data_IF_091862946509
#
_entry.id   IF_091862946509
#
_cell.length_a   1.000
_cell.length_b   1.000
_cell.length_c   1.000
_cell.angle_alpha   90.00
_cell.angle_beta   90.00
_cell.angle_gamma   90.00
#
_symmetry.space_group_name_H-M   'P 1'
#
loop_
_entity.id
_entity.type
_entity.pdbx_description
1 polymer ?
#
# COMPACT_ATOMS: atom_id res chain seq x y z
N UNK A 1 -46.95 -12.29 -3.46
CA UNK A 1 -46.05 -11.87 -4.25
C UNK A 1 -44.37 -11.00 -3.88
N UNK A 2 -43.72 -11.68 -4.10
CA UNK A 2 -42.14 -11.09 -3.42
C UNK A 2 -41.89 -9.89 -3.97
N UNK A 3 -41.64 -8.31 -3.52
CA UNK A 3 -41.83 -7.74 -3.94
C UNK A 3 -40.18 -7.12 -4.34
N UNK A 4 -39.06 -8.60 -4.20
CA UNK A 4 -38.11 -7.76 -4.35
C UNK A 4 -36.97 -8.96 -4.89
N UNK A 5 -36.01 -8.64 -5.76
CA UNK A 5 -35.33 -9.82 -6.79
C UNK A 5 -34.28 -10.44 -5.46
N UNK A 6 -33.70 -9.63 -4.64
CA UNK A 6 -32.94 -9.97 -3.54
C UNK A 6 -32.73 -9.18 -2.55
N UNK A 7 -32.75 -10.33 -1.38
CA UNK A 7 -32.34 -9.91 -0.25
C UNK A 7 -31.38 -9.23 0.16
N UNK A 8 -30.94 -8.12 0.64
CA UNK A 8 -29.69 -7.68 1.29
C UNK A 8 -28.95 -8.63 1.85
N UNK A 9 -27.70 -9.11 1.65
CA UNK A 9 -27.24 -9.75 3.15
C UNK A 9 -26.85 -9.47 4.13
N UNK A 10 -26.84 -9.84 5.39
CA UNK A 10 -26.93 -9.72 6.48
C UNK A 10 -25.54 -9.49 6.84
N UNK A 11 -25.08 -8.11 6.96
CA UNK A 11 -23.41 -8.31 7.66
C UNK A 11 -23.17 -9.60 8.81
N UNK A 12 -22.89 -10.08 9.38
CA UNK A 12 -22.07 -10.53 10.71
C UNK A 12 -20.84 -10.77 11.38
N UNK A 13 -20.34 -10.22 12.12
CA UNK A 13 -19.09 -10.12 12.76
C UNK A 13 -19.08 -11.58 13.15
N UNK A 14 -17.77 -12.05 12.84
CA UNK A 14 -17.15 -14.14 12.48
C UNK A 14 -15.75 -14.03 12.97
N UNK A 15 -15.14 -14.66 13.59
CA UNK A 15 -14.13 -14.73 13.93
C UNK A 15 -13.45 -15.84 13.27
N UNK A 16 -11.49 -15.98 13.27
CA UNK A 16 -11.02 -16.91 12.59
C UNK A 16 -9.67 -16.79 13.64
N UNK A 17 -9.07 -18.20 13.86
CA UNK A 17 -8.03 -18.64 14.50
C UNK A 17 -6.83 -18.45 13.63
N UNK A 18 -5.58 -17.92 13.50
CA UNK A 18 -4.87 -17.89 12.73
C UNK A 18 -3.77 -18.28 13.93
N UNK A 19 -3.37 -19.76 13.56
CA UNK A 19 -2.27 -20.29 13.87
C UNK A 19 -0.80 -20.14 13.49
N UNK A 20 -0.14 -19.41 14.54
CA UNK A 20 1.30 -18.92 14.25
C UNK A 20 2.26 -19.79 14.10
N UNK A 21 2.48 -21.24 14.03
CA UNK A 21 3.20 -22.35 14.02
C UNK A 21 3.30 -23.03 12.79
N UNK A 22 2.01 -22.60 12.01
CA UNK A 22 2.15 -23.37 10.54
C UNK A 22 2.79 -22.90 9.79
N UNK A 23 3.55 -23.84 8.53
CA UNK A 23 4.51 -23.23 7.55
C UNK A 23 4.45 -22.27 7.33
N UNK A 24 5.17 -21.05 7.03
CA UNK A 24 5.15 -20.08 6.78
C UNK A 24 4.99 -19.29 4.99
N UNK A 25 5.18 -20.40 4.24
CA UNK A 25 6.17 -20.47 2.68
C UNK A 25 5.07 -19.24 2.18
N UNK A 26 3.88 -19.18 2.46
CA UNK A 26 3.11 -18.34 2.00
C UNK A 26 2.80 -16.80 1.90
N UNK A 27 3.18 -16.36 3.31
CA UNK A 27 3.91 -15.44 4.09
C UNK A 27 5.15 -14.81 3.55
N UNK A 28 5.76 -15.66 3.82
CA UNK A 28 7.04 -15.45 3.19
C UNK A 28 7.59 -15.69 1.88
N UNK A 29 6.82 -15.67 0.69
CA UNK A 29 6.74 -15.64 -0.49
C UNK A 29 5.99 -13.85 -0.56
N UNK A 30 5.28 -13.26 0.02
CA UNK A 30 4.63 -12.01 0.12
C UNK A 30 5.51 -11.04 0.38
N UNK A 31 6.23 -11.53 1.65
CA UNK A 31 6.97 -10.82 2.57
C UNK A 31 8.31 -11.06 0.98
N UNK A 32 9.13 -11.35 0.64
CA UNK A 32 10.06 -11.43 -0.80
C UNK A 32 9.83 -10.78 -1.58
N UNK A 33 8.55 -10.96 -2.09
CA UNK A 33 7.98 -9.97 -3.06
C UNK A 33 7.52 -8.33 -2.64
N UNK A 34 7.69 -8.11 -1.19
CA UNK A 34 7.44 -6.99 -0.38
C UNK A 34 9.06 -6.16 -0.38
N UNK A 35 9.81 -6.89 -0.34
CA UNK A 35 11.25 -6.81 0.38
C UNK A 35 11.81 -6.15 -0.97
N UNK A 36 11.99 -6.96 -2.17
CA UNK A 36 11.89 -6.80 -3.78
C UNK A 36 11.57 -5.26 -3.69
N UNK A 37 10.27 -5.40 -3.73
CA UNK A 37 9.31 -3.99 -4.24
C UNK A 37 10.44 -2.74 -3.88
N UNK A 38 10.34 -2.92 -2.19
CA UNK A 38 11.41 -1.76 -1.76
C UNK A 38 12.48 -1.67 -2.05
N UNK A 39 13.13 -2.73 -2.39
CA UNK A 39 14.45 -2.11 -3.46
C UNK A 39 14.56 -1.33 -4.51
N UNK A 40 13.41 -1.43 -5.38
CA UNK A 40 13.30 -0.60 -6.42
C UNK A 40 12.61 0.42 -6.34
N UNK A 41 11.97 0.67 -4.87
CA UNK A 41 11.22 1.90 -4.64
C UNK A 41 12.39 2.63 -4.10
N UNK A 42 13.33 2.09 -3.35
CA UNK A 42 14.49 3.30 -2.84
C UNK A 42 15.37 3.63 -3.67
N UNK A 43 15.71 2.69 -4.68
CA UNK A 43 16.45 2.82 -6.39
C UNK A 43 15.97 4.10 -7.11
N UNK A 44 14.18 3.96 -7.24
CA UNK A 44 13.90 4.99 -8.07
C UNK A 44 13.50 6.55 -7.29
N UNK A 45 13.88 6.91 -5.80
CA UNK A 45 14.33 7.73 -5.05
C UNK A 45 15.36 8.00 -5.24
N UNK A 46 16.54 7.56 -4.98
CA UNK A 46 17.67 7.71 -5.28
C UNK A 46 18.09 8.22 -6.71
N UNK A 47 17.59 8.01 -7.81
CA UNK A 47 17.55 8.10 -9.42
C UNK A 47 16.73 9.27 -9.20
N UNK A 48 15.43 9.25 -8.78
CA UNK A 48 14.80 10.84 -9.09
C UNK A 48 15.82 11.86 -8.28
N UNK A 49 16.69 11.90 -7.11
CA UNK A 49 17.49 12.78 -6.38
C UNK A 49 18.59 13.24 -7.74
N UNK A 50 19.05 11.77 -8.47
CA UNK A 50 20.34 12.29 -9.51
C UNK A 50 20.27 13.00 -10.48
N UNK A 51 18.56 12.71 -11.05
CA UNK A 51 18.23 13.37 -12.08
C UNK A 51 18.10 15.05 -11.50
N UNK A 52 17.66 15.48 -10.66
CA UNK A 52 18.07 16.65 -9.82
C UNK A 52 19.23 17.66 -10.26
N UNK A 53 20.26 16.39 -9.34
CA UNK A 53 21.67 16.90 -9.64
C UNK A 53 22.22 16.86 -10.87
N UNK A 54 21.92 15.92 -11.87
CA UNK A 54 21.82 16.17 -13.34
C UNK A 54 21.29 17.33 -14.07
N UNK A 55 20.21 17.65 -14.06
CA UNK A 55 19.70 18.68 -14.39
C UNK A 55 20.50 19.86 -13.89
N UNK A 56 20.73 20.19 -11.90
CA UNK A 56 21.14 21.07 -12.31
C UNK A 56 23.01 20.90 -12.50
N UNK A 57 23.54 20.08 -13.10
CA UNK A 57 25.32 20.66 -14.11
C UNK A 57 24.95 20.50 -14.98
N UNK A 58 23.78 20.57 -15.76
CA UNK A 58 23.60 20.78 -17.15
C UNK A 58 24.30 19.47 -18.17
N UNK A 59 24.48 18.74 -17.61
CA UNK A 59 25.33 17.64 -18.96
C UNK A 59 24.13 16.73 -19.32
N UNK A 60 24.03 17.06 -20.69
CA UNK A 60 22.74 16.07 -21.06
C UNK A 60 23.00 14.81 -20.72
N UNK A 61 24.09 14.26 -21.39
CA UNK A 61 24.57 12.81 -20.92
C UNK A 61 24.36 12.19 -19.64
N UNK A 62 24.47 12.68 -18.43
CA UNK A 62 24.02 12.32 -17.59
C UNK A 62 22.81 12.63 -16.92
N UNK A 63 21.85 13.84 -17.71
CA UNK A 63 20.73 13.89 -17.68
C UNK A 63 19.55 12.60 -18.26
N UNK A 64 20.10 12.64 -18.88
CA UNK A 64 19.59 10.94 -20.35
C UNK A 64 19.56 10.02 -19.46
N UNK A 65 20.66 9.41 -18.86
CA UNK A 65 20.80 8.40 -18.13
C UNK A 65 20.01 8.44 -16.88
N UNK A 66 20.48 9.56 -15.96
CA UNK A 66 19.12 9.71 -15.09
C UNK A 66 17.73 9.25 -15.18
N UNK A 67 17.09 9.79 -16.22
CA UNK A 67 15.91 9.65 -16.52
C UNK A 67 15.66 8.31 -16.95
N UNK A 68 16.48 7.85 -17.92
CA UNK A 68 15.78 6.12 -18.11
C UNK A 68 15.78 5.24 -16.87
N UNK A 69 17.04 5.46 -15.86
CA UNK A 69 17.13 4.81 -14.66
C UNK A 69 15.49 5.27 -13.86
N UNK A 70 15.34 6.08 -13.35
CA UNK A 70 14.05 6.81 -12.84
C UNK A 70 12.80 5.80 -13.87
N UNK A 71 12.32 6.13 -15.05
CA UNK A 71 11.67 5.11 -15.80
C UNK A 71 11.92 3.68 -15.21
N UNK A 72 13.26 3.26 -15.78
CA UNK A 72 13.33 1.75 -15.13
C UNK A 72 12.64 1.54 -13.79
N UNK A 73 13.12 2.03 -12.91
CA UNK A 73 13.26 1.62 -11.29
C UNK A 73 11.43 1.95 -11.30
N UNK A 74 11.11 2.97 -11.40
CA UNK A 74 9.55 3.31 -11.74
C UNK A 74 8.46 1.92 -12.05
N UNK A 75 8.63 1.45 -13.23
CA UNK A 75 8.37 0.34 -14.08
C UNK A 75 8.53 -0.85 -13.22
N UNK A 76 9.64 -1.23 -12.81
CA UNK A 76 10.17 -2.38 -11.72
C UNK A 76 9.51 -2.41 -10.26
N UNK A 77 9.23 -1.14 -9.68
CA UNK A 77 8.14 -1.08 -8.36
C UNK A 77 6.60 -1.29 -8.48
N UNK A 78 6.51 -0.52 -10.10
CA UNK A 78 4.86 -0.93 -10.08
C UNK A 78 4.65 -2.00 -10.94
N UNK A 79 5.45 -2.95 -11.45
CA UNK A 79 5.21 -4.31 -12.02
C UNK A 79 4.87 -4.94 -10.63
N UNK A 80 6.38 -4.59 -9.42
CA UNK A 80 6.18 -5.64 -8.22
C UNK A 80 4.75 -5.25 -7.30
N UNK A 81 4.16 -3.78 -7.48
CA UNK A 81 3.51 -3.52 -6.80
C UNK A 81 1.88 -4.10 -7.05
N UNK A 82 1.52 -4.42 -8.40
CA UNK A 82 0.65 -5.55 -8.72
C UNK A 82 0.38 -6.55 -8.80
N UNK A 83 1.43 -7.40 -8.70
CA UNK A 83 2.39 -8.63 -8.11
C UNK A 83 1.38 -8.71 -6.84
N UNK A 84 2.27 -7.55 -5.62
CA UNK A 84 2.10 -7.54 -4.26
C UNK A 84 0.69 -7.80 -3.96
N UNK A 85 0.09 -7.01 -4.56
CA UNK A 85 -1.35 -6.71 -4.31
C UNK A 85 -2.26 -7.50 -4.64
N UNK A 86 -1.62 -8.51 -6.13
CA UNK A 86 -2.55 -9.43 -6.34
C UNK A 86 -2.36 -11.12 -5.38
N UNK A 87 -1.84 -10.93 -4.29
CA UNK A 87 -1.41 -11.82 -2.77
C UNK A 87 -3.14 -11.96 -2.38
N UNK A 88 -3.13 -10.68 -2.03
CA UNK A 88 -4.57 -10.77 -1.24
C UNK A 88 -5.57 -10.73 -1.93
N UNK A 89 -6.12 -10.26 -3.42
CA UNK A 89 -6.89 -10.78 -4.15
C UNK A 89 -6.95 -12.00 -4.45
N UNK A 90 -5.81 -13.02 -4.55
CA UNK A 90 -5.74 -14.55 -5.19
C UNK A 90 -6.40 -15.74 -4.03
N UNK A 91 -6.34 -15.16 -2.66
CA UNK A 91 -7.13 -15.99 -1.85
C UNK A 91 -8.34 -15.91 -2.02
N UNK A 92 -8.99 -15.25 -2.60
CA UNK A 92 -11.18 -14.46 -3.39
C UNK A 92 -11.10 -15.14 -4.75
N UNK A 93 -9.59 -15.66 -5.46
CA UNK A 93 -9.92 -16.04 -6.75
C UNK A 93 -10.65 -17.74 -6.91
N UNK A 94 -11.89 -17.51 -7.49
CA UNK A 94 -12.39 -18.91 -7.88
C UNK A 94 -11.11 -19.70 -8.61
N UNK A 95 -11.44 -20.83 -8.03
CA UNK A 95 -10.42 -21.75 -8.17
C UNK A 95 -8.81 -21.69 -8.10
N UNK A 96 -8.66 -20.58 -7.24
CA UNK A 96 -7.35 -20.03 -6.35
C UNK A 96 -7.23 -21.93 -5.57
N UNK A 97 -5.80 -22.11 -5.71
CA UNK A 97 -5.53 -23.60 -4.85
C UNK A 97 -4.82 -23.08 -3.40
N UNK A 98 -5.01 -21.91 -2.68
CA UNK A 98 -4.94 -21.09 -1.77
C UNK A 98 -6.37 -19.96 -1.66
N UNK A 99 -7.43 -20.60 -1.37
CA UNK A 99 -8.50 -19.97 -1.44
C UNK A 99 -9.13 -19.84 -0.10
N UNK A 100 -9.15 -18.92 0.79
CA UNK A 100 -9.46 -18.37 1.73
C UNK A 100 -10.49 -17.19 2.00
N UNK A 101 -12.21 -17.01 2.78
CA UNK A 101 -12.48 -16.03 2.42
C UNK A 101 -12.20 -15.39 4.08
N UNK A 102 -12.05 -16.20 4.91
CA UNK A 102 -11.43 -15.94 6.03
C UNK A 102 -10.99 -14.82 6.45
N UNK A 103 -9.36 -15.39 5.40
CA UNK A 103 -8.09 -14.40 5.16
C UNK A 103 -8.40 -13.18 4.90
N UNK A 104 -9.24 -13.03 3.47
CA UNK A 104 -9.48 -12.08 3.08
C UNK A 104 -10.39 -11.04 3.78
N UNK A 105 -11.39 -11.53 4.54
CA UNK A 105 -12.29 -11.00 5.47
C UNK A 105 -11.73 -10.12 6.68
N UNK A 106 -10.16 -10.69 7.25
CA UNK A 106 -9.55 -10.67 8.06
C UNK A 106 -8.81 -9.30 8.44
N UNK A 107 -7.96 -9.51 6.53
CA UNK A 107 -7.06 -8.35 6.16
C UNK A 107 -7.64 -6.84 5.71
N UNK A 108 -9.00 -7.22 5.21
CA UNK A 108 -9.95 -6.31 4.90
C UNK A 108 -10.60 -5.52 5.87
N UNK A 109 -10.64 -6.30 7.26
CA UNK A 109 -11.09 -5.58 8.25
C UNK A 109 -10.17 -4.90 9.61
N UNK A 110 -9.10 -5.57 9.52
CA UNK A 110 -7.92 -5.00 9.95
C UNK A 110 -7.73 -3.85 9.54
N UNK A 111 -7.46 -3.64 7.92
CA UNK A 111 -7.24 -2.43 7.46
C UNK A 111 -8.21 -1.20 7.62
N UNK A 112 -9.32 -1.65 7.67
CA UNK A 112 -10.40 -0.82 7.79
C UNK A 112 -10.33 0.10 9.24
N UNK A 113 -10.12 -0.75 10.10
CA UNK A 113 -9.71 -0.75 11.64
C UNK A 113 -8.63 0.31 12.19
N UNK A 114 -7.61 0.23 11.36
CA UNK A 114 -6.35 0.93 11.29
C UNK A 114 -6.71 2.49 10.90
N UNK A 115 -7.18 2.55 9.78
CA UNK A 115 -7.42 3.70 8.74
C UNK A 115 -8.46 4.67 9.49
N UNK A 116 -9.66 4.08 10.20
CA UNK A 116 -10.53 4.33 10.59
C UNK A 116 -9.94 5.28 12.23
N UNK A 117 -9.18 4.24 12.65
CA UNK A 117 -8.30 4.78 13.96
C UNK A 117 -7.44 5.78 13.74
N UNK A 118 -6.90 6.13 12.39
CA UNK A 118 -6.07 6.92 12.23
C UNK A 118 -6.82 8.20 12.14
N UNK A 119 -7.80 8.54 11.35
CA UNK A 119 -9.30 9.09 10.88
C UNK A 119 -9.54 10.09 12.27
N UNK A 120 -9.96 9.29 13.54
CA UNK A 120 -10.26 9.71 14.67
C UNK A 120 -9.23 10.91 15.19
N UNK A 121 -8.14 10.46 15.11
CA UNK A 121 -6.50 11.34 15.07
C UNK A 121 -7.27 12.73 13.90
N UNK A 122 -7.02 12.82 12.67
CA UNK A 122 -7.00 13.56 11.98
C UNK A 122 -7.82 14.43 12.46
N UNK A 123 -9.15 14.20 12.20
CA UNK A 123 -10.30 14.74 13.02
C UNK A 123 -10.51 15.60 14.63
N UNK A 124 -9.26 15.35 15.00
CA UNK A 124 -9.06 16.44 16.15
C UNK A 124 -7.81 16.96 16.10
N UNK A 125 -6.87 16.76 15.48
CA UNK A 125 -5.48 17.48 14.98
C UNK A 125 -6.05 18.60 13.57
N UNK A 126 -7.13 18.59 12.86
CA UNK A 126 -7.17 18.95 11.29
C UNK A 126 -8.80 18.81 10.77
N UNK A 127 -8.52 18.72 9.61
CA UNK A 127 -10.04 18.42 9.05
C UNK A 127 -9.80 17.06 7.71
N UNK A 128 -10.00 15.77 8.03
CA UNK A 128 -10.46 14.94 7.18
C UNK A 128 -11.04 15.66 5.53
N UNK A 129 -10.61 15.01 4.16
CA UNK A 129 -11.16 15.77 3.46
C UNK A 129 -11.88 14.22 2.33
N UNK A 130 -11.06 13.17 2.58
CA UNK A 130 -11.01 12.01 1.55
C UNK A 130 -10.40 10.73 2.48
N UNK A 131 -11.07 9.61 2.30
CA UNK A 131 -10.34 8.66 3.01
C UNK A 131 -10.94 7.18 1.82
N UNK A 132 -10.08 6.87 1.41
CA UNK A 132 -9.56 5.70 0.37
C UNK A 132 -8.62 4.51 1.20
N UNK A 133 -9.35 3.47 1.55
CA UNK A 133 -8.45 2.16 2.11
C UNK A 133 -7.76 2.60 2.69
N UNK A 134 -6.34 3.19 2.44
CA UNK A 134 -5.36 3.04 3.35
C UNK A 134 -4.78 4.18 3.31
N UNK A 135 -5.23 5.11 2.68
CA UNK A 135 -4.87 6.78 2.57
C UNK A 135 -6.11 7.97 3.57
N UNK A 136 -5.76 9.21 4.08
CA UNK A 136 -6.48 10.29 4.14
C UNK A 136 -5.45 11.14 3.90
N UNK A 137 -6.68 11.84 2.41
CA UNK A 137 -6.17 13.20 2.17
C UNK A 137 -7.03 14.39 3.41
N UNK A 138 -6.69 15.30 3.69
CA UNK A 138 -6.65 16.17 5.19
C UNK A 138 -6.35 17.54 4.55
N UNK A 139 -6.76 18.55 5.60
CA UNK A 139 -6.33 19.87 6.20
C UNK A 139 -5.56 20.10 7.30
N UNK A 140 -3.98 20.43 7.50
CA UNK A 140 -3.38 20.63 8.78
C UNK A 140 -3.76 21.95 8.85
N UNK A 141 -3.37 22.66 10.06
CA UNK A 141 -3.12 24.03 10.17
C UNK A 141 -1.60 24.42 9.47
N UNK A 142 -1.93 25.67 9.09
CA UNK A 142 -0.38 26.30 8.67
C UNK A 142 0.94 26.15 9.57
N UNK A 143 0.98 25.93 10.85
CA UNK A 143 1.55 26.29 11.86
C UNK A 143 1.73 24.75 12.60
N UNK A 144 1.23 23.60 11.50
CA UNK A 144 1.50 22.28 11.90
C UNK A 144 2.83 21.90 11.81
N UNK A 145 3.59 21.24 12.42
CA UNK A 145 5.00 20.82 12.49
C UNK A 145 5.04 19.82 11.58
N UNK A 146 5.70 19.78 10.61
CA UNK A 146 5.73 19.13 9.36
C UNK A 146 6.97 18.34 9.40
N UNK A 147 8.25 19.17 9.11
CA UNK A 147 9.41 18.23 8.48
C UNK A 147 10.90 18.89 9.50
N UNK A 148 11.11 17.69 10.33
CA UNK A 148 12.36 18.30 10.97
C UNK A 148 13.70 16.89 11.09
N UNK A 149 14.84 17.56 10.90
CA UNK A 149 16.19 16.87 10.62
C UNK A 149 16.95 16.66 12.16
N UNK A 150 16.78 15.64 12.55
CA UNK A 150 17.37 15.09 13.51
C UNK A 150 18.76 14.94 13.60
N UNK A 151 20.15 15.97 14.50
CA UNK A 151 21.38 15.98 14.37
C UNK A 151 21.56 14.89 14.88
N UNK A 152 21.94 13.79 14.63
CA UNK A 152 22.96 12.41 14.87
C UNK A 152 24.43 12.60 14.96
#
# INVERSE_FOLDING_TARGET
AYKRVLDKPVTEVREAGICMRENPFYVDTVRSFRDRRYEYKGLNKVWKGRLGDAKASGNSIKIQEAQDMVVLYDSLQLAHKCILNSFYGYVMRKGARWYSMEMAGVVTYTGAKIIQNARVLVEKIGRPLELDTDGIWCALPGSFPENFTFKT
#
